data_IF_782379912204
#
_entry.id   IF_782379912204
#
_cell.length_a   1.000
_cell.length_b   1.000
_cell.length_c   1.000
_cell.angle_alpha   90.00
_cell.angle_beta   90.00
_cell.angle_gamma   90.00
#
_symmetry.space_group_name_H-M   'P 1'
#
loop_
_entity.id
_entity.type
_entity.pdbx_description
1 polymer ?
#
# COMPACT_ATOMS: atom_id res chain seq x y z
N UNK A 1 3.50 0.69 -18.54
CA UNK A 1 4.40 1.49 -17.36
C UNK A 1 4.09 0.57 -16.34
N UNK A 2 4.70 0.28 -15.58
CA UNK A 2 5.31 -1.11 -14.60
C UNK A 2 3.86 -1.44 -14.00
N UNK A 3 2.64 -0.77 -13.79
CA UNK A 3 1.64 -0.99 -13.14
C UNK A 3 0.79 -1.88 -14.14
N UNK A 4 1.04 -1.50 -15.21
CA UNK A 4 -0.14 -2.48 -16.57
C UNK A 4 0.00 -3.78 -16.55
N UNK A 5 1.76 -4.41 -16.26
CA UNK A 5 1.95 -5.83 -16.37
C UNK A 5 1.21 -5.90 -14.89
N UNK A 6 1.14 -5.62 -13.95
CA UNK A 6 0.58 -6.33 -12.80
C UNK A 6 -1.10 -6.65 -12.62
N UNK A 7 -1.29 -5.55 -13.21
CA UNK A 7 -3.27 -5.63 -13.34
C UNK A 7 -3.32 -6.34 -14.45
N UNK A 8 -2.54 -6.80 -15.22
CA UNK A 8 -3.04 -7.83 -16.26
C UNK A 8 -2.99 -9.05 -15.19
N UNK A 9 -1.59 -9.40 -15.11
CA UNK A 9 -1.87 -10.79 -13.98
C UNK A 9 -2.61 -10.77 -12.63
N UNK A 10 -3.09 -9.94 -12.23
CA UNK A 10 -4.39 -10.04 -11.48
C UNK A 10 -5.61 -9.94 -11.92
N UNK A 11 -6.26 -9.56 -13.45
CA UNK A 11 -6.92 -9.55 -13.68
C UNK A 11 -6.73 -11.16 -14.51
N UNK A 12 -6.23 -11.71 -14.96
CA UNK A 12 -6.19 -13.00 -15.29
C UNK A 12 -6.39 -14.25 -14.00
N UNK A 13 -5.83 -13.58 -12.85
CA UNK A 13 -5.96 -14.85 -11.88
C UNK A 13 -7.52 -14.28 -10.93
N UNK A 14 -8.46 -13.63 -11.66
CA UNK A 14 -9.42 -12.93 -11.14
C UNK A 14 -9.86 -12.30 -10.08
N UNK A 15 -8.68 -11.30 -10.34
CA UNK A 15 -9.05 -10.38 -8.99
C UNK A 15 -8.84 -8.89 -9.89
N UNK A 16 -10.10 -8.31 -9.17
CA UNK A 16 -10.34 -6.71 -9.40
C UNK A 16 -9.42 -5.56 -9.46
N UNK A 17 -9.15 -5.05 -9.88
CA UNK A 17 -8.02 -3.94 -9.54
C UNK A 17 -8.63 -2.36 -9.79
N UNK A 18 -8.49 -1.51 -9.12
CA UNK A 18 -8.88 -0.26 -8.94
C UNK A 18 -7.54 0.22 -8.99
N UNK A 19 -7.06 1.14 -9.67
CA UNK A 19 -6.09 1.83 -10.06
C UNK A 19 -5.74 3.19 -10.23
N UNK A 20 -5.71 4.20 -8.62
CA UNK A 20 -6.12 5.25 -9.11
C UNK A 20 -4.40 6.31 -8.48
N UNK A 21 -4.45 7.42 -9.19
CA UNK A 21 -3.09 8.27 -9.97
C UNK A 21 -3.24 9.60 -8.54
N UNK A 22 -2.71 9.68 -7.72
CA UNK A 22 -2.84 10.57 -6.72
C UNK A 22 -1.78 11.64 -7.01
N UNK A 23 -0.47 11.34 -7.93
CA UNK A 23 0.75 12.18 -7.93
C UNK A 23 0.34 13.37 -8.54
N UNK A 24 -0.54 13.62 -9.15
CA UNK A 24 -0.82 14.87 -9.91
C UNK A 24 -2.47 15.85 -8.43
N UNK A 25 -2.53 15.60 -7.82
CA UNK A 25 -3.25 15.92 -6.61
C UNK A 25 -2.79 16.71 -5.96
N UNK A 26 -3.49 17.70 -4.91
CA UNK A 26 -3.19 18.67 -3.81
C UNK A 26 -3.43 18.29 -3.01
N UNK A 27 -2.43 17.32 -2.61
CA UNK A 27 -2.88 16.42 -0.97
C UNK A 27 -2.31 17.47 -0.13
N UNK A 28 -2.66 17.70 0.56
CA UNK A 28 -1.76 18.51 2.45
C UNK A 28 -1.39 17.19 2.99
N UNK A 29 -0.32 17.72 4.05
CA UNK A 29 0.34 16.21 4.97
C UNK A 29 -1.28 16.68 6.14
N UNK A 30 -1.12 15.69 7.08
CA UNK A 30 -1.70 15.89 8.56
C UNK A 30 -1.44 16.79 9.52
N UNK A 31 -2.60 17.42 9.86
CA UNK A 31 -2.87 18.55 10.93
C UNK A 31 -2.54 18.19 12.30
N UNK A 32 -2.71 17.00 12.54
CA UNK A 32 -2.84 16.31 14.12
C UNK A 32 -3.82 17.08 14.30
N UNK A 33 -5.24 17.65 14.19
CA UNK A 33 -6.58 17.67 14.64
C UNK A 33 -7.32 16.85 15.20
N UNK A 34 -7.29 15.73 15.42
CA UNK A 34 -7.92 14.28 15.41
C UNK A 34 -8.86 14.74 15.74
N UNK A 35 -9.98 15.46 14.63
CA UNK A 35 -11.50 15.19 14.12
C UNK A 35 -11.87 13.90 13.91
N UNK A 36 -10.44 13.48 13.14
CA UNK A 36 -10.76 12.28 12.50
C UNK A 36 -11.99 10.68 13.24
N UNK A 37 -11.01 11.18 14.57
CA UNK A 37 -11.91 10.32 15.80
C UNK A 37 -13.23 10.57 16.11
N UNK A 38 -13.78 11.89 16.09
CA UNK A 38 -15.22 12.21 15.98
C UNK A 38 -15.84 12.07 15.03
N UNK A 39 -15.30 12.30 14.29
CA UNK A 39 -16.59 12.38 12.51
C UNK A 39 -16.39 11.29 11.59
N UNK A 40 -15.43 10.30 11.75
CA UNK A 40 -14.82 9.08 11.34
C UNK A 40 -14.57 9.13 9.53
N UNK A 41 -13.93 10.70 9.66
CA UNK A 41 -13.40 10.93 8.34
C UNK A 41 -12.60 11.80 8.39
N UNK A 42 -11.15 12.02 7.45
CA UNK A 42 -10.52 13.32 7.55
C UNK A 42 -11.15 14.62 7.17
N UNK A 43 -10.74 15.59 7.59
CA UNK A 43 -11.63 16.97 7.54
C UNK A 43 -11.31 17.81 6.51
N UNK A 44 -10.18 17.27 5.39
CA UNK A 44 -10.11 18.21 4.86
C UNK A 44 -10.90 17.19 3.28
N UNK A 45 -11.89 17.78 2.48
CA UNK A 45 -12.65 17.17 2.13
C UNK A 45 -11.97 17.14 0.23
N UNK A 46 -11.04 16.35 0.02
CA UNK A 46 -10.24 15.75 -0.64
C UNK A 46 -10.15 14.21 -1.43
N UNK A 47 -9.51 13.98 -1.86
CA UNK A 47 -9.42 12.47 -2.01
C UNK A 47 -9.00 11.57 -1.14
N UNK A 48 -8.44 11.56 -0.57
CA UNK A 48 -8.27 10.93 0.83
C UNK A 48 -9.36 10.01 1.45
N UNK A 49 -10.87 11.31 1.49
CA UNK A 49 -12.23 10.50 1.57
C UNK A 49 -12.96 9.72 1.00
N UNK A 50 -12.21 10.10 -0.31
CA UNK A 50 -13.11 9.33 -1.77
C UNK A 50 -12.26 7.75 -1.70
N UNK A 51 -10.78 7.40 -1.08
CA UNK A 51 -9.98 6.10 -0.74
C UNK A 51 -10.41 5.44 -0.03
N UNK A 52 -11.32 6.39 0.64
CA UNK A 52 -11.18 5.36 2.68
C UNK A 52 -12.60 4.38 2.38
N UNK A 53 -13.57 4.30 1.82
CA UNK A 53 -14.66 3.42 1.34
C UNK A 53 -13.88 2.00 0.47
N UNK A 54 -12.79 2.68 -0.79
CA UNK A 54 -12.19 1.90 -1.69
C UNK A 54 -11.41 1.14 -0.81
N UNK A 55 -10.42 1.70 -0.18
CA UNK A 55 -9.52 0.36 0.94
C UNK A 55 -10.70 -0.23 1.88
N UNK A 56 -11.49 -0.08 2.14
CA UNK A 56 -12.49 -0.91 3.62
C UNK A 56 -12.94 -1.98 2.51
N UNK A 57 -13.11 -1.59 1.15
CA UNK A 57 -13.65 -2.56 0.35
C UNK A 57 -12.80 -3.88 -0.24
N UNK A 58 -11.52 -2.85 0.03
CA UNK A 58 -10.79 -3.73 -0.93
C UNK A 58 -10.25 -5.10 0.07
N UNK A 59 -9.61 -6.27 -0.45
CA UNK A 59 -8.65 -7.40 0.23
C UNK A 59 -7.27 -7.06 0.43
N UNK A 60 -6.91 -6.29 -0.58
CA UNK A 60 -5.40 -5.39 -0.83
C UNK A 60 -4.87 -4.66 -1.08
N UNK A 61 -4.03 -3.88 -0.76
CA UNK A 61 -3.87 -2.40 -0.99
C UNK A 61 -2.10 -2.51 -1.40
N UNK A 62 -1.60 -2.00 -2.93
CA UNK A 62 -0.58 -2.03 -3.25
C UNK A 62 0.45 -0.52 -3.58
N UNK A 63 1.04 -0.15 -2.53
CA UNK A 63 1.22 1.10 -2.63
C UNK A 63 2.34 1.34 -3.69
N UNK A 64 2.38 2.55 -4.92
CA UNK A 64 3.16 2.54 -5.84
C UNK A 64 3.68 3.88 -5.51
N UNK A 65 5.43 3.97 -5.82
CA UNK A 65 5.59 5.34 -5.44
C UNK A 65 7.24 5.55 -6.53
N UNK A 66 7.43 6.61 -7.51
CA UNK A 66 8.87 7.02 -7.76
C UNK A 66 9.55 6.98 -6.34
N UNK A 67 11.10 7.33 -6.33
CA UNK A 67 12.29 7.28 -5.25
C UNK A 67 12.73 8.76 -5.55
N UNK A 68 12.36 9.54 -4.66
CA UNK A 68 12.82 10.74 -4.60
C UNK A 68 13.77 11.34 -3.16
N UNK A 69 14.91 11.49 -3.07
CA UNK A 69 15.92 11.53 -2.30
C UNK A 69 15.77 10.25 -0.92
N UNK A 70 15.84 8.86 -1.81
CA UNK A 70 15.50 8.18 -0.61
C UNK A 70 14.22 7.54 0.06
N UNK A 71 13.23 8.15 -0.41
CA UNK A 71 11.94 8.65 -0.02
C UNK A 71 10.76 8.73 -0.67
N UNK A 72 9.56 8.47 -0.21
CA UNK A 72 8.49 8.05 -1.91
C UNK A 72 8.19 9.11 -1.37
N UNK A 73 7.51 9.77 -3.10
CA UNK A 73 6.84 11.10 -3.48
C UNK A 73 5.89 11.92 -2.08
N UNK A 74 6.60 12.67 -2.13
CA UNK A 74 5.72 13.71 -0.50
C UNK A 74 3.99 13.66 -0.57
N UNK A 75 3.75 13.99 -1.68
CA UNK A 75 2.43 13.67 -2.18
C UNK A 75 1.83 12.50 -1.64
N UNK A 76 2.28 11.72 -2.16
CA UNK A 76 1.82 10.07 -1.30
C UNK A 76 1.84 10.14 0.45
N UNK A 77 3.20 10.33 0.67
CA UNK A 77 3.37 10.07 2.08
C UNK A 77 2.35 10.90 2.86
N UNK A 78 1.65 11.90 2.38
CA UNK A 78 0.93 13.16 2.68
C UNK A 78 -0.64 12.53 2.17
N UNK A 79 -1.21 11.92 1.32
CA UNK A 79 -2.15 10.92 1.27
C UNK A 79 -2.26 9.78 2.60
N UNK A 80 -1.10 8.81 2.53
CA UNK A 80 -1.03 7.67 3.00
C UNK A 80 -1.20 7.88 4.40
N UNK A 81 -0.24 8.93 5.52
CA UNK A 81 -0.67 9.74 6.52
C UNK A 81 -1.98 9.78 7.11
N UNK A 82 -3.11 10.68 6.19
CA UNK A 82 -4.54 11.05 6.51
C UNK A 82 -4.94 9.28 6.14
N UNK A 83 -5.01 8.52 5.39
CA UNK A 83 -5.46 7.92 4.85
C UNK A 83 -6.10 6.51 6.35
N UNK A 84 -4.32 6.63 6.51
CA UNK A 84 -4.55 5.25 7.57
C UNK A 84 -4.82 6.02 9.34
N UNK A 85 -4.32 7.18 9.25
CA UNK A 85 -4.93 7.63 10.41
C UNK A 85 -6.62 8.05 11.25
N UNK A 86 -7.16 8.37 9.52
CA UNK A 86 -8.36 8.81 9.63
C UNK A 86 -9.40 7.94 9.54
N UNK A 87 -8.74 6.29 9.01
CA UNK A 87 -9.63 5.54 9.14
C UNK A 87 -9.99 4.57 10.13
N UNK A 88 -11.39 4.38 10.19
CA UNK A 88 -11.33 3.43 11.73
C UNK A 88 -11.45 2.12 11.60
N UNK A 89 -12.24 1.46 10.07
CA UNK A 89 -12.00 -0.05 10.06
C UNK A 89 -10.57 -0.96 10.51
N UNK A 90 -11.13 -2.15 10.47
CA UNK A 90 -10.45 -3.07 10.21
C UNK A 90 -9.72 -3.76 9.41
N UNK A 91 -7.88 -3.16 9.50
CA UNK A 91 -7.09 -2.97 8.27
C UNK A 91 -6.29 -4.31 8.24
N UNK A 92 -6.59 -5.47 9.42
CA UNK A 92 -6.02 -7.09 10.07
C UNK A 92 -6.15 -7.78 8.68
N UNK A 93 -5.62 -8.53 8.44
CA UNK A 93 -5.36 -9.68 7.01
C UNK A 93 -5.65 -8.85 5.57
N UNK A 94 -6.00 -7.64 5.89
CA UNK A 94 -5.40 -7.48 4.32
C UNK A 94 -4.38 -7.18 3.79
N UNK A 95 -4.12 -8.15 2.47
CA UNK A 95 -2.75 -7.72 1.78
C UNK A 95 -2.07 -7.00 1.47
N UNK A 96 -0.95 -6.13 2.26
CA UNK A 96 0.01 -4.85 1.62
C UNK A 96 1.04 -5.40 0.47
N UNK A 97 1.67 -4.15 -0.14
CA UNK A 97 2.69 -4.43 -1.06
C UNK A 97 3.05 -3.24 -1.23
N UNK A 98 4.55 -2.77 -1.18
CA UNK A 98 5.00 -1.53 -1.70
C UNK A 98 5.64 -2.03 -2.71
N UNK A 99 5.91 -0.75 -3.88
CA UNK A 99 6.55 -1.04 -5.05
C UNK A 99 7.38 0.20 -5.26
N UNK A 100 8.47 0.27 -5.49
CA UNK A 100 9.00 1.40 -5.74
C UNK A 100 9.89 1.67 -7.17
N UNK A 101 9.88 2.51 -8.04
CA UNK A 101 10.50 2.76 -9.07
C UNK A 101 11.44 3.90 -9.16
N UNK A 102 13.07 3.70 -9.08
CA UNK A 102 14.23 4.74 -9.05
C UNK A 102 15.14 4.65 -10.58
N UNK A 103 15.62 5.61 -10.87
CA UNK A 103 16.92 5.35 -11.46
C UNK A 103 17.85 4.57 -11.16
N UNK A 104 18.51 4.89 -10.16
CA UNK A 104 19.58 4.15 -9.52
C UNK A 104 18.93 3.87 -7.81
N UNK A 105 19.27 4.87 -7.23
CA UNK A 105 20.05 4.04 -5.71
C UNK A 105 18.72 4.61 -4.74
N UNK A 106 18.30 4.49 -3.18
CA UNK A 106 17.33 4.78 -2.67
C UNK A 106 15.83 3.47 -2.61
N UNK A 107 15.91 2.60 -3.65
CA UNK A 107 14.75 2.04 -3.64
C UNK A 107 14.31 1.30 -1.83
N UNK A 108 15.60 0.46 -1.29
CA UNK A 108 15.16 -0.11 -0.94
C UNK A 108 14.63 0.74 1.09
N UNK A 109 15.48 2.15 0.85
CA UNK A 109 14.78 2.92 2.10
C UNK A 109 13.38 3.34 2.12
N UNK A 110 13.13 3.14 0.37
CA UNK A 110 11.74 3.25 0.28
C UNK A 110 10.48 2.92 0.39
N UNK A 111 11.29 1.52 0.25
CA UNK A 111 10.51 0.28 0.26
C UNK A 111 10.75 -0.01 1.95
N UNK A 112 11.38 0.07 2.50
CA UNK A 112 10.82 0.04 3.80
C UNK A 112 10.08 1.18 4.54
N UNK A 113 10.07 2.29 3.73
CA UNK A 113 9.07 3.34 4.19
C UNK A 113 7.67 2.81 4.24
N UNK A 114 7.34 2.58 2.86
CA UNK A 114 6.26 2.47 2.51
C UNK A 114 5.50 0.81 3.35
N UNK A 115 6.21 -0.15 3.83
CA UNK A 115 6.21 -1.09 4.38
C UNK A 115 5.51 -1.32 5.99
N UNK A 116 6.07 0.52 6.00
CA UNK A 116 5.37 0.67 7.55
C UNK A 116 4.15 0.70 7.95
N UNK A 117 3.16 1.46 6.95
CA UNK A 117 1.80 1.47 6.99
C UNK A 117 1.54 -0.18 7.07
N UNK A 118 1.96 -0.85 6.06
CA UNK A 118 1.55 -2.35 6.34
C UNK A 118 1.58 -2.92 8.01
N UNK A 119 2.70 -2.57 8.30
CA UNK A 119 3.11 -3.45 9.52
C UNK A 119 2.11 -3.04 11.15
N UNK A 120 2.22 -1.46 10.77
CA UNK A 120 1.75 -1.30 12.19
C UNK A 120 0.16 -1.30 12.14
N UNK A 121 -0.72 -1.70 11.00
CA UNK A 121 -2.34 -2.25 10.39
C UNK A 121 -2.26 -3.81 10.64
N UNK A 122 -1.17 -4.45 11.06
CA UNK A 122 -1.27 -5.68 11.27
C UNK A 122 -1.70 -6.48 9.70
N UNK A 123 -1.15 -5.90 8.58
CA UNK A 123 -1.47 -6.15 7.48
C UNK A 123 -0.13 -7.49 7.13
N UNK A 124 -0.44 -8.48 6.36
CA UNK A 124 0.51 -8.96 5.55
C UNK A 124 1.19 -8.53 4.54
N UNK A 125 2.23 -8.54 4.24
CA UNK A 125 2.92 -8.03 3.38
C UNK A 125 3.69 -9.06 2.09
N UNK A 126 2.88 -9.02 0.79
CA UNK A 126 3.14 -9.44 -0.17
C UNK A 126 4.79 -9.69 -0.50
N UNK A 127 5.37 -10.57 -0.63
CA UNK A 127 7.16 -10.61 -1.26
C UNK A 127 6.64 -11.00 -2.78
N UNK A 128 7.72 -11.02 -3.54
CA UNK A 128 8.08 -11.57 -4.87
C UNK A 128 9.29 -12.19 -4.36
N UNK A 129 10.47 -12.14 -5.37
CA UNK A 129 11.66 -12.56 -5.98
C UNK A 129 12.99 -12.32 -5.11
N UNK A 130 12.34 -11.00 -5.19
CA UNK A 130 13.56 -9.96 -4.67
C UNK A 130 12.51 -8.26 -4.16
N UNK A 131 13.70 -7.34 -3.97
CA UNK A 131 12.57 -6.16 -3.56
C UNK A 131 11.87 -5.74 -4.34
N UNK A 132 10.37 -5.09 -4.31
CA UNK A 132 9.95 -5.14 -5.36
C UNK A 132 10.15 -3.28 -5.83
N UNK A 133 11.60 -3.36 -6.64
CA UNK A 133 11.78 -2.37 -7.49
C UNK A 133 11.70 -2.72 -9.15
N UNK A 134 11.63 -1.65 -9.58
CA UNK A 134 11.68 -1.07 -10.92
C UNK A 134 12.31 -0.30 -11.12
N UNK A 135 13.12 0.00 -12.41
CA UNK A 135 14.59 0.67 -12.42
C UNK A 135 14.33 1.39 -14.04
N UNK A 136 14.52 2.89 -14.33
CA UNK A 136 14.12 3.54 -15.24
C UNK A 136 14.43 5.38 -15.03
N UNK A 137 14.62 5.64 -15.67
CA UNK A 137 15.03 7.36 -15.77
C UNK A 137 13.90 7.71 -16.41
N UNK A 138 14.12 7.50 -18.30
CA UNK A 138 12.92 8.66 -18.89
C UNK A 138 11.74 7.47 -18.91
N UNK A 139 10.60 8.23 -19.89
CA UNK A 139 9.93 7.76 -20.51
C UNK A 139 9.73 6.55 -21.11
N UNK A 140 9.25 5.26 -20.17
CA UNK A 140 9.42 3.97 -21.19
C UNK A 140 10.56 3.04 -20.82
N UNK A 141 11.44 3.57 -19.75
CA UNK A 141 12.66 2.97 -19.88
C UNK A 141 12.46 1.96 -18.43
N UNK A 142 11.29 2.12 -17.46
CA UNK A 142 11.09 0.86 -17.10
C UNK A 142 10.51 -0.31 -17.36
N UNK A 143 9.96 -0.34 -18.83
CA UNK A 143 9.10 -1.08 -19.88
C UNK A 143 10.75 -2.15 -19.85
N UNK A 144 12.20 -1.74 -19.97
CA UNK A 144 12.89 -2.06 -20.77
C UNK A 144 14.15 -3.02 -19.56
N UNK A 145 13.50 -2.95 -18.28
CA UNK A 145 13.77 -3.57 -17.24
C UNK A 145 13.11 -4.89 -16.73
N UNK A 146 13.52 -6.02 -17.72
CA UNK A 146 12.83 -7.19 -17.50
C UNK A 146 13.08 -8.15 -16.09
N UNK A 147 14.09 -7.99 -15.48
CA UNK A 147 14.13 -8.47 -14.06
C UNK A 147 13.00 -7.66 -13.08
N UNK A 148 12.69 -6.31 -12.83
CA UNK A 148 11.74 -5.46 -12.49
C UNK A 148 10.21 -6.15 -12.78
N UNK A 149 10.22 -6.20 -13.75
CA UNK A 149 8.90 -6.80 -14.58
C UNK A 149 8.56 -7.98 -14.49
N UNK A 150 9.36 -9.29 -13.67
CA UNK A 150 9.48 -10.57 -13.66
C UNK A 150 9.25 -10.37 -11.88
N UNK A 151 9.71 -9.48 -11.29
CA UNK A 151 9.62 -9.13 -10.10
C UNK A 151 8.28 -8.80 -9.43
N UNK A 152 7.47 -8.02 -10.56
CA UNK A 152 6.21 -7.16 -10.70
C UNK A 152 5.13 -8.11 -10.62
N UNK A 153 5.53 -9.13 -11.88
CA UNK A 153 4.42 -10.47 -12.38
C UNK A 153 4.41 -11.61 -10.89
N UNK A 154 5.43 -11.67 -10.34
CA UNK A 154 5.86 -12.89 -9.39
C UNK A 154 5.05 -12.26 -7.83
N UNK A 155 5.53 -10.89 -7.73
CA UNK A 155 4.45 -10.23 -6.52
C UNK A 155 3.08 -10.13 -6.73
N UNK A 156 2.64 -9.77 -8.23
CA UNK A 156 0.90 -10.26 -8.07
C UNK A 156 0.18 -11.19 -7.90
N UNK A 157 1.03 -12.82 -8.49
CA UNK A 157 0.78 -13.85 -7.99
C UNK A 157 1.02 -14.42 -6.68
N UNK A 158 1.73 -14.01 -6.05
CA UNK A 158 2.01 -13.94 -4.59
C UNK A 158 1.03 -13.38 -3.62
N UNK A 159 0.75 -12.10 -4.12
CA UNK A 159 -0.53 -11.35 -3.08
C UNK A 159 -1.72 -12.52 -3.39
N UNK A 160 -1.71 -12.61 -4.84
CA UNK A 160 -3.17 -13.02 -5.13
C UNK A 160 -3.55 -14.24 -4.44
N UNK A 161 -2.02 -15.23 -4.55
CA UNK A 161 -2.35 -16.20 -3.75
C UNK A 161 -2.63 -16.06 -1.78
N UNK A 162 -1.89 -15.27 -1.25
CA UNK A 162 -2.04 -14.94 0.09
C UNK A 162 -3.32 -14.06 0.17
N UNK A 163 -4.17 -13.52 -0.66
CA UNK A 163 -5.44 -13.18 -0.29
C UNK A 163 -6.66 -14.04 -0.60
N UNK A 164 -6.22 -15.53 -1.70
CA UNK A 164 -7.06 -16.42 -1.75
C UNK A 164 -6.97 -17.16 -0.44
N UNK A 165 -5.68 -17.70 -0.20
CA UNK A 165 -5.63 -18.47 1.12
C UNK A 165 -6.02 -17.67 2.46
N UNK A 166 -5.71 -16.50 2.78
CA UNK A 166 -6.53 -15.21 3.86
C UNK A 166 -8.11 -15.76 4.21
N UNK A 167 -8.69 -15.62 2.66
CA UNK A 167 -10.29 -15.66 2.77
C UNK A 167 -10.78 -17.29 2.99
N UNK A 168 -9.94 -17.76 2.72
CA UNK A 168 -10.16 -19.59 2.93
C UNK A 168 -9.92 -19.79 4.05
N UNK A 169 -9.04 -19.46 4.52
CA UNK A 169 -8.34 -19.50 6.60
C UNK A 169 -9.08 -18.92 7.08
N UNK A 170 -9.93 -17.92 6.60
CA UNK A 170 -11.15 -16.86 7.33
C UNK A 170 -12.43 -17.58 7.80
N UNK A 171 -12.63 -18.38 6.25
CA UNK A 171 -13.74 -19.06 6.51
C UNK A 171 -13.65 -20.60 7.18
N UNK A 172 -12.97 -20.83 7.67
CA UNK A 172 -12.74 -22.09 8.15
C UNK A 172 -12.84 -22.11 9.33
N UNK A 173 -11.31 -21.61 9.49
CA UNK A 173 -11.00 -20.72 11.11
C UNK A 173 -11.33 -19.67 11.67
N UNK A 174 -12.13 -18.96 11.13
CA UNK A 174 -11.89 -17.05 11.35
C UNK A 174 -10.61 -16.52 11.03
N UNK A 175 -10.93 -15.52 11.96
CA UNK A 175 -9.81 -14.32 11.86
C UNK A 175 -8.91 -14.57 13.32
N UNK A 176 -7.65 -14.37 12.93
CA UNK A 176 -7.27 -14.34 14.48
C UNK A 176 -7.45 -13.47 15.78
N UNK A 177 -7.79 -13.96 17.09
CA UNK A 177 -8.72 -12.92 17.81
C UNK A 177 -7.54 -11.52 18.24
N UNK A 178 -8.06 -11.18 18.31
CA UNK A 178 -7.35 -9.38 18.41
C UNK A 178 -7.84 -9.14 20.03
N UNK A 179 -6.13 -9.18 20.71
CA UNK A 179 -6.54 -8.93 22.33
C UNK A 179 -6.71 -7.27 21.98
N UNK A 180 -7.09 -6.96 23.29
CA UNK A 180 -7.35 -5.40 23.78
C UNK A 180 -5.81 -4.88 23.73
N UNK A 181 -5.73 -3.50 22.97
CA UNK A 181 -4.57 -3.22 22.77
C UNK A 181 -4.07 -2.35 24.11
N UNK A 182 -2.97 -2.51 24.77
CA UNK A 182 -2.19 -2.08 25.82
C UNK A 182 -1.39 -1.40 25.21
N UNK A 183 -1.64 0.31 26.38
CA UNK A 183 -0.28 1.03 26.11
C UNK A 183 0.13 1.22 27.03
N UNK A 184 1.52 1.04 26.73
CA UNK A 184 2.63 1.32 27.54
C UNK A 184 3.30 3.01 27.44
N UNK A 185 3.58 3.59 28.28
CA UNK A 185 3.80 4.66 28.18
C UNK A 185 4.67 5.33 29.81
N UNK A 186 6.27 5.09 29.49
CA UNK A 186 7.30 5.68 30.46
C UNK A 186 7.36 6.51 30.83
N UNK A 187 7.02 7.48 30.21
CA UNK A 187 7.04 8.65 30.37
C UNK A 187 6.11 9.08 31.35
N UNK A 188 6.84 9.66 32.67
CA UNK A 188 5.99 10.14 33.51
C UNK A 188 6.12 11.73 34.11
#
# INVERSE_FOLDING_TARGET
MCIRDRENVFRNSGVEVTTIQIGNKDIRGCIACNQCSEIGKCVFDDIVNELAPLFEAADGLVIASPVYYASANATLIACLDRLFYSTSFDKSMKVGASVVCARRGGCSATFDELNKFFTISNMPIASSRYWNSIHGCEKGEAEMDEEGKQTMRMLAKNMTFLMKSIELGKKEYGLPEQEERTATNFIR
#
